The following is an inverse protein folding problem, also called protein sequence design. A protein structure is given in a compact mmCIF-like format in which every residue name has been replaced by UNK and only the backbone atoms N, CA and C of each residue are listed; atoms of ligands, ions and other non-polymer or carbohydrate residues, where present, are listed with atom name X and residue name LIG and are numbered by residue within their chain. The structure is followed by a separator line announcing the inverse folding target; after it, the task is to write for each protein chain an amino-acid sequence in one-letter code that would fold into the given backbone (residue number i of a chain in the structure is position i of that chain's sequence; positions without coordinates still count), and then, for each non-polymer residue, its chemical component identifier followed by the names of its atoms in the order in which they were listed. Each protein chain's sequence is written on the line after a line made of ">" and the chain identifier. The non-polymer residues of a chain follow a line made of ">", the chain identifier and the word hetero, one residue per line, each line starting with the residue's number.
data_IF_457144957020
#
_entry.id   IF_457144957020
#
_cell.length_a   1.000
_cell.length_b   1.000
_cell.length_c   1.000
_cell.angle_alpha   90.00
_cell.angle_beta   90.00
_cell.angle_gamma   90.00
#
_symmetry.space_group_name_H-M   'P 1'
#
loop_
_entity.id
_entity.type
_entity.pdbx_description
1 polymer ?
#
# COMPACT_ATOMS: atom_id res chain seq x y z
N UNK A 1 -67.87 -15.08 -31.79
CA UNK A 1 -67.01 -16.26 -31.68
C UNK A 1 -68.06 -17.55 -32.66
N UNK A 2 -67.80 -17.25 -33.70
CA UNK A 2 -68.42 -18.53 -34.63
C UNK A 2 -67.18 -19.10 -35.45
N UNK A 3 -65.94 -18.68 -35.19
CA UNK A 3 -65.15 -19.58 -35.80
C UNK A 3 -64.42 -20.67 -35.47
N UNK A 4 -64.72 -21.14 -34.03
CA UNK A 4 -64.11 -22.11 -33.12
C UNK A 4 -65.02 -23.29 -33.49
N UNK A 5 -66.50 -22.99 -34.35
CA UNK A 5 -67.52 -23.82 -33.80
C UNK A 5 -67.82 -25.01 -35.38
N UNK A 6 -67.08 -24.62 -36.05
CA UNK A 6 -66.65 -25.66 -37.45
C UNK A 6 -65.54 -26.31 -38.02
N UNK A 7 -64.42 -25.74 -36.60
CA UNK A 7 -63.08 -26.51 -37.28
C UNK A 7 -63.24 -28.15 -36.76
N UNK A 8 -62.95 -28.29 -37.80
CA UNK A 8 -62.48 -30.08 -37.45
C UNK A 8 -60.83 -30.46 -36.29
N UNK A 9 -60.89 -31.45 -35.73
CA UNK A 9 -60.22 -32.05 -34.59
C UNK A 9 -58.45 -31.70 -34.98
N UNK A 10 -58.76 -32.34 -36.14
CA UNK A 10 -57.17 -31.61 -36.72
C UNK A 10 -56.69 -30.57 -36.95
N UNK A 11 -57.32 -29.61 -37.25
CA UNK A 11 -57.31 -28.07 -37.70
C UNK A 11 -56.80 -27.59 -36.22
N UNK A 12 -58.07 -27.80 -34.79
CA UNK A 12 -57.29 -27.20 -34.11
C UNK A 12 -55.92 -27.57 -33.09
N UNK A 13 -55.57 -29.16 -33.86
CA UNK A 13 -54.60 -29.57 -32.92
C UNK A 13 -53.05 -28.55 -33.83
N UNK A 14 -53.66 -28.44 -34.94
CA UNK A 14 -52.59 -27.73 -36.07
C UNK A 14 -52.34 -26.57 -34.83
N UNK A 15 -53.58 -25.76 -34.92
CA UNK A 15 -53.93 -24.44 -33.99
C UNK A 15 -52.83 -24.46 -32.60
N UNK A 16 -53.16 -25.28 -32.06
CA UNK A 16 -52.33 -25.56 -30.87
C UNK A 16 -50.79 -26.23 -30.93
N UNK A 17 -50.32 -26.62 -31.52
CA UNK A 17 -49.23 -26.97 -32.02
C UNK A 17 -48.51 -25.60 -32.22
N UNK A 18 -48.92 -25.06 -33.28
CA UNK A 18 -48.34 -23.63 -33.58
C UNK A 18 -47.74 -22.78 -32.62
N UNK A 19 -49.16 -22.08 -31.40
CA UNK A 19 -48.81 -21.90 -30.92
C UNK A 19 -48.29 -21.97 -29.43
N UNK A 20 -48.12 -23.74 -29.45
CA UNK A 20 -46.79 -24.20 -28.19
C UNK A 20 -45.57 -23.47 -29.00
N UNK A 21 -45.69 -23.66 -30.00
CA UNK A 21 -44.14 -23.07 -31.28
C UNK A 21 -43.55 -22.03 -30.97
N UNK A 22 -44.52 -21.47 -31.32
CA UNK A 22 -44.48 -19.80 -31.01
C UNK A 22 -44.43 -19.79 -29.54
N UNK A 23 -45.21 -19.73 -28.28
CA UNK A 23 -44.55 -19.88 -27.12
C UNK A 23 -43.34 -20.30 -26.40
N UNK A 24 -42.73 -21.33 -27.02
CA UNK A 24 -41.84 -21.81 -26.84
C UNK A 24 -40.40 -21.01 -27.76
N UNK A 25 -40.29 -20.66 -28.27
CA UNK A 25 -39.18 -19.59 -29.20
C UNK A 25 -38.66 -18.62 -28.28
N UNK A 26 -39.22 -17.60 -27.50
CA UNK A 26 -39.00 -16.92 -26.19
C UNK A 26 -37.26 -17.22 -25.42
N UNK A 27 -38.20 -18.90 -25.24
CA UNK A 27 -37.29 -19.98 -23.98
C UNK A 27 -36.15 -19.85 -24.88
N UNK A 28 -36.07 -20.70 -25.68
CA UNK A 28 -35.56 -21.61 -26.85
C UNK A 28 -34.43 -20.14 -26.89
N UNK A 29 -34.36 -19.29 -27.79
CA UNK A 29 -33.52 -17.72 -27.91
C UNK A 29 -33.11 -17.20 -26.52
N UNK A 30 -33.94 -17.24 -25.27
CA UNK A 30 -32.53 -16.89 -24.05
C UNK A 30 -32.25 -17.67 -23.56
N UNK A 31 -32.24 -19.19 -24.22
CA UNK A 31 -31.10 -20.26 -23.52
C UNK A 31 -30.25 -20.03 -24.35
N UNK A 32 -29.86 -19.92 -25.56
CA UNK A 32 -29.43 -19.85 -27.14
C UNK A 32 -28.15 -19.01 -26.61
N UNK A 33 -29.00 -17.80 -26.01
CA UNK A 33 -27.94 -16.56 -25.77
C UNK A 33 -27.14 -16.85 -24.72
N UNK A 34 -27.51 -17.16 -23.68
CA UNK A 34 -26.73 -17.79 -22.69
C UNK A 34 -25.72 -18.31 -22.68
N UNK A 35 -25.52 -19.60 -23.57
CA UNK A 35 -25.23 -20.54 -23.63
C UNK A 35 -23.81 -19.58 -25.01
N UNK A 36 -24.09 -19.19 -25.78
CA UNK A 36 -23.43 -18.53 -26.21
C UNK A 36 -22.72 -17.34 -25.74
N UNK A 37 -22.84 -16.66 -24.61
CA UNK A 37 -22.29 -16.14 -23.62
C UNK A 37 -21.40 -16.64 -22.81
N UNK A 38 -21.92 -17.71 -22.36
CA UNK A 38 -21.05 -18.74 -21.72
C UNK A 38 -19.76 -18.91 -22.43
N UNK A 39 -20.12 -19.54 -23.79
CA UNK A 39 -19.07 -19.71 -24.51
C UNK A 39 -18.06 -19.40 -24.77
N UNK A 40 -18.31 -17.47 -25.38
CA UNK A 40 -18.06 -15.97 -25.34
C UNK A 40 -16.89 -16.10 -24.28
N UNK A 41 -17.62 -16.22 -23.16
CA UNK A 41 -16.72 -16.04 -22.08
C UNK A 41 -15.57 -17.32 -21.60
N UNK A 42 -15.83 -18.17 -21.84
CA UNK A 42 -14.87 -19.40 -21.71
C UNK A 42 -13.66 -19.57 -22.90
N UNK A 43 -14.30 -19.23 -24.17
CA UNK A 43 -13.24 -18.87 -25.12
C UNK A 43 -11.74 -18.74 -24.89
N UNK A 44 -10.84 -19.07 -25.82
CA UNK A 44 -9.66 -18.56 -25.96
C UNK A 44 -9.30 -17.20 -25.98
N UNK A 45 -9.13 -15.88 -24.91
CA UNK A 45 -9.24 -14.46 -25.18
C UNK A 45 -10.89 -14.25 -24.40
N UNK A 46 -11.55 -14.67 -23.94
CA UNK A 46 -12.45 -14.33 -23.73
C UNK A 46 -12.46 -13.60 -21.92
N UNK A 47 -13.27 -13.32 -21.13
CA UNK A 47 -13.35 -12.98 -20.29
C UNK A 47 -12.80 -14.00 -18.97
N UNK A 48 -12.69 -15.50 -19.30
CA UNK A 48 -12.20 -16.13 -18.17
C UNK A 48 -10.45 -16.06 -18.14
N UNK A 49 -9.69 -16.03 -19.38
CA UNK A 49 -8.75 -16.03 -19.60
C UNK A 49 -8.17 -14.75 -19.08
N UNK A 50 -8.50 -13.53 -19.32
CA UNK A 50 -8.39 -12.36 -18.85
C UNK A 50 -8.28 -12.40 -17.21
N UNK A 51 -9.14 -12.76 -16.88
CA UNK A 51 -9.17 -12.58 -15.04
C UNK A 51 -7.90 -13.70 -14.85
N UNK A 52 -8.12 -14.73 -15.27
CA UNK A 52 -6.75 -15.97 -14.75
C UNK A 52 -5.48 -15.22 -15.14
N UNK A 53 -5.30 -14.62 -16.48
CA UNK A 53 -3.97 -13.36 -16.56
C UNK A 53 -3.44 -13.20 -15.58
N UNK A 54 -4.50 -12.02 -14.97
CA UNK A 54 -4.72 -10.97 -14.16
C UNK A 54 -4.20 -11.59 -12.81
N UNK A 55 -5.29 -12.73 -12.42
CA UNK A 55 -5.15 -13.21 -10.94
C UNK A 55 -3.63 -14.03 -11.00
N UNK A 56 -2.71 -14.46 -11.90
CA UNK A 56 -1.41 -15.03 -11.89
C UNK A 56 -0.62 -13.84 -12.00
N UNK A 57 -0.91 -12.59 -12.56
CA UNK A 57 -0.07 -11.20 -12.47
C UNK A 57 -0.07 -10.68 -10.98
N UNK A 58 -0.87 -10.65 -10.55
CA UNK A 58 -1.26 -10.32 -9.11
C UNK A 58 -0.74 -11.37 -8.28
N UNK A 59 -0.59 -12.40 -8.22
CA UNK A 59 0.05 -13.78 -7.60
C UNK A 59 1.39 -13.13 -7.35
N UNK A 60 1.97 -13.22 -8.96
CA UNK A 60 3.75 -12.50 -8.76
C UNK A 60 4.08 -11.43 -8.17
N UNK A 61 3.12 -10.28 -8.21
CA UNK A 61 3.33 -9.32 -7.97
C UNK A 61 3.36 -9.50 -6.12
N UNK A 62 2.26 -9.94 -5.82
CA UNK A 62 1.84 -10.21 -4.48
C UNK A 62 3.51 -11.40 -3.91
N UNK A 63 4.01 -11.98 -4.61
CA UNK A 63 5.26 -13.08 -4.46
C UNK A 63 6.66 -12.37 -3.94
N UNK A 64 7.01 -11.04 -4.76
CA UNK A 64 7.79 -10.17 -4.98
C UNK A 64 7.71 -9.37 -3.63
N UNK A 65 6.39 -8.82 -3.26
CA UNK A 65 6.10 -7.65 -2.40
C UNK A 65 6.20 -8.57 -0.87
N UNK A 66 5.96 -9.76 -1.01
CA UNK A 66 6.42 -10.63 -0.12
C UNK A 66 7.97 -10.98 0.01
N UNK A 67 8.29 -11.25 -0.60
CA UNK A 67 10.02 -11.46 -0.74
C UNK A 67 10.49 -10.53 -0.33
N UNK A 68 10.06 -9.26 -0.42
CA UNK A 68 10.65 -7.98 -0.50
C UNK A 68 10.05 -7.44 0.89
N UNK A 69 9.20 -8.03 1.34
CA UNK A 69 8.76 -7.49 3.14
C UNK A 69 9.52 -8.70 3.99
N UNK A 70 9.93 -9.60 3.47
CA UNK A 70 10.54 -10.64 4.00
C UNK A 70 12.30 -10.49 4.73
N UNK A 71 12.54 -9.47 3.15
CA UNK A 71 13.93 -9.16 2.93
C UNK A 71 13.83 -7.93 4.11
N UNK A 72 13.08 -7.50 4.34
CA UNK A 72 12.94 -6.24 5.09
C UNK A 72 12.90 -6.27 6.55
N UNK A 73 13.95 -6.69 7.34
CA UNK A 73 14.39 -6.77 8.33
C UNK A 73 14.04 -6.08 9.51
N UNK A 74 12.61 -5.60 9.49
CA UNK A 74 12.10 -4.46 10.55
C UNK A 74 10.97 -5.04 10.65
N UNK A 75 10.85 -6.24 11.42
CA UNK A 75 9.47 -6.72 12.45
C UNK A 75 9.00 -5.88 13.67
N UNK A 76 8.40 -5.06 14.22
CA UNK A 76 8.09 -4.84 15.13
C UNK A 76 9.03 -3.18 15.64
N UNK A 77 8.87 -3.05 16.92
CA UNK A 77 9.51 -2.13 17.53
C UNK A 77 10.57 -2.24 17.92
N UNK A 78 11.29 -3.09 18.32
CA UNK A 78 12.64 -3.38 18.86
C UNK A 78 13.80 -3.28 17.62
N UNK A 79 13.16 -4.46 16.95
CA UNK A 79 14.30 -4.17 14.83
C UNK A 79 13.82 -2.54 14.79
N UNK A 80 13.40 -1.73 14.74
CA UNK A 80 13.19 -0.42 14.52
C UNK A 80 14.22 0.28 15.07
N UNK A 81 14.52 0.30 16.19
CA UNK A 81 15.10 0.85 17.18
C UNK A 81 16.68 0.43 16.87
N UNK A 82 16.79 -0.69 16.63
CA UNK A 82 18.28 -1.51 16.44
C UNK A 82 18.76 -1.36 15.12
N UNK A 83 17.64 -0.99 13.75
CA UNK A 83 18.04 -0.30 12.63
C UNK A 83 18.48 0.71 13.05
N UNK A 84 17.82 2.22 13.79
CA UNK A 84 18.01 3.30 13.79
C UNK A 84 19.47 3.74 14.36
N UNK A 85 19.65 3.04 15.37
CA UNK A 85 20.94 2.87 15.82
C UNK A 85 22.50 2.14 14.77
N UNK A 86 21.58 0.85 14.52
CA UNK A 86 22.74 0.88 13.25
C UNK A 86 23.42 1.91 12.05
N UNK A 87 22.12 2.81 11.70
CA UNK A 87 22.85 3.77 10.83
C UNK A 87 23.07 4.67 11.40
N UNK A 88 22.80 4.83 12.66
CA UNK A 88 23.51 5.79 13.44
C UNK A 88 25.09 5.76 13.72
N UNK A 89 25.38 4.64 13.91
CA UNK A 89 26.75 4.68 13.79
C UNK A 89 27.02 4.11 12.97
N UNK A 90 26.73 4.22 11.67
CA UNK A 90 27.37 3.57 10.55
C UNK A 90 28.50 5.10 10.14
N UNK A 91 29.31 4.27 9.26
CA UNK A 91 31.01 5.53 9.12
C UNK A 91 30.44 6.48 8.15
N UNK A 92 30.06 6.18 7.30
CA UNK A 92 28.60 7.86 6.62
C UNK A 92 28.30 9.01 6.93
N UNK A 93 27.94 8.23 8.50
CA UNK A 93 27.22 9.49 9.19
C UNK A 93 27.62 10.02 10.46
N UNK A 94 27.86 9.05 11.07
CA UNK A 94 28.83 9.46 12.64
C UNK A 94 28.06 10.10 13.38
N UNK A 95 26.73 9.56 13.73
CA UNK A 95 25.74 10.41 14.41
C UNK A 95 26.45 10.21 16.06
N UNK A 96 26.87 9.08 15.84
CA UNK A 96 27.48 8.49 17.11
C UNK A 96 26.54 8.21 18.73
N UNK A 97 26.26 8.39 19.72
CA UNK A 97 24.99 8.19 21.06
C UNK A 97 23.79 9.27 20.37
N UNK A 98 22.65 8.54 19.93
CA UNK A 98 21.29 9.08 19.75
C UNK A 98 20.44 8.52 21.13
N UNK A 99 19.21 9.42 21.63
CA UNK A 99 18.87 9.41 22.42
C UNK A 99 17.14 8.92 21.96
N UNK A 100 16.64 7.71 22.49
CA UNK A 100 15.52 6.92 21.65
C UNK A 100 14.73 6.85 23.00
N UNK A 101 13.73 7.63 23.66
CA UNK A 101 12.27 8.08 24.29
C UNK A 101 11.70 6.82 23.71
N UNK A 102 10.88 6.20 24.62
CA UNK A 102 9.94 5.31 24.08
C UNK A 102 8.99 6.09 22.80
N UNK A 103 8.67 4.81 22.09
CA UNK A 103 7.65 5.51 20.91
C UNK A 103 6.37 5.76 21.38
N UNK A 104 5.93 6.45 20.40
CA UNK A 104 4.87 7.09 20.70
C UNK A 104 3.65 6.56 19.31
N UNK A 105 3.19 4.91 20.23
CA UNK A 105 1.96 4.25 19.16
C UNK A 105 0.57 5.45 19.26
N UNK A 106 0.21 5.61 18.17
CA UNK A 106 -1.26 5.71 17.80
C UNK A 106 -2.05 4.79 16.36
N UNK A 107 -3.12 4.90 17.22
CA UNK A 107 -3.87 3.99 16.08
C UNK A 107 -4.40 4.89 15.30
N UNK A 108 -4.37 5.28 14.14
CA UNK A 108 -5.12 5.76 13.15
C UNK A 108 -6.14 5.13 12.66
N UNK A 109 -7.64 5.84 12.06
CA UNK A 109 -8.65 5.27 11.76
C UNK A 109 -8.57 4.24 10.58
N UNK A 110 -9.21 2.92 10.70
CA UNK A 110 -9.08 2.31 10.45
C UNK A 110 -8.29 0.89 10.38
N UNK A 111 -8.09 0.88 11.59
CA UNK A 111 -6.66 -0.54 12.02
C UNK A 111 -5.14 -0.42 11.50
N UNK A 112 -5.22 0.93 11.52
CA UNK A 112 -3.58 1.35 10.77
C UNK A 112 -2.85 1.84 12.27
N UNK A 113 -1.71 1.01 12.56
CA UNK A 113 -0.64 1.61 13.79
C UNK A 113 0.37 2.90 13.27
N UNK A 114 0.19 4.11 13.54
CA UNK A 114 1.79 4.73 13.39
C UNK A 114 2.18 4.64 14.89
N UNK A 115 3.48 3.97 14.77
CA UNK A 115 5.09 3.91 15.63
C UNK A 115 5.55 5.47 15.45
N UNK A 116 5.59 6.46 16.03
CA UNK A 116 6.68 7.30 16.07
C UNK A 116 7.29 7.36 17.02
N UNK A 117 9.06 7.42 16.53
CA UNK A 117 10.11 7.24 17.06
C UNK A 117 10.75 8.87 16.73
N UNK A 118 11.26 9.86 18.35
CA UNK A 118 11.63 10.62 18.10
C UNK A 118 13.35 10.39 18.52
N UNK A 119 14.53 10.76 17.50
CA UNK A 119 15.40 11.27 17.49
C UNK A 119 16.26 11.85 17.92
N UNK A 120 17.02 11.95 18.58
CA UNK A 120 17.73 13.16 19.11
C UNK A 120 19.03 13.20 19.54
N UNK A 121 20.03 14.04 19.16
CA UNK A 121 21.57 13.38 19.43
C UNK A 121 21.44 13.69 21.71
N UNK A 122 22.22 12.75 21.87
CA UNK A 122 22.31 12.29 23.06
C UNK A 122 23.22 13.84 23.93
N UNK A 123 24.33 14.66 23.31
CA UNK A 123 24.48 15.95 24.40
C UNK A 123 23.52 16.98 22.84
N UNK A 124 22.87 18.03 23.21
CA UNK A 124 21.84 19.04 22.29
C UNK A 124 22.97 19.87 21.39
N UNK A 125 24.36 19.87 22.78
CA UNK A 125 25.39 20.74 22.27
C UNK A 125 26.07 20.58 20.72
N UNK A 126 26.10 18.87 20.72
CA UNK A 126 26.62 18.50 19.70
C UNK A 126 26.24 18.58 18.80
N UNK A 127 27.39 19.43 17.63
CA UNK A 127 27.24 19.87 16.15
C UNK A 127 27.84 18.72 15.13
N UNK A 128 26.85 18.57 13.91
CA UNK A 128 26.66 17.48 13.14
C UNK A 128 27.06 18.80 11.70
N UNK A 129 27.88 18.14 10.77
CA UNK A 129 27.31 19.18 9.27
C UNK A 129 25.95 18.94 8.84
N UNK A 130 25.69 19.84 7.90
CA UNK A 130 24.25 19.48 7.33
C UNK A 130 24.69 17.87 6.45
N UNK A 131 25.74 17.79 6.03
CA UNK A 131 25.55 16.87 4.82
C UNK A 131 25.95 15.38 5.94
N UNK A 132 25.95 15.37 6.67
CA UNK A 132 26.13 14.61 7.88
C UNK A 132 24.53 14.09 8.17
N UNK A 133 23.63 15.18 8.64
CA UNK A 133 22.40 14.78 8.89
C UNK A 133 21.83 14.13 7.82
N UNK A 134 21.95 14.80 6.43
CA UNK A 134 21.14 14.68 5.34
C UNK A 134 21.61 13.35 5.24
N UNK A 135 23.04 12.92 4.87
CA UNK A 135 23.46 11.24 4.64
C UNK A 135 21.95 10.31 5.79
N UNK A 136 22.29 10.91 7.23
CA UNK A 136 21.38 9.89 8.19
C UNK A 136 20.38 9.90 7.59
N UNK A 137 19.75 11.17 7.06
CA UNK A 137 17.50 11.44 7.35
C UNK A 137 17.57 10.21 6.13
N UNK A 138 18.50 10.01 4.54
CA UNK A 138 18.77 9.47 3.58
C UNK A 138 18.60 8.70 3.54
N UNK A 139 19.87 7.72 4.74
CA UNK A 139 20.25 6.04 5.06
C UNK A 139 18.75 5.93 5.49
N UNK A 140 18.16 6.30 6.31
CA UNK A 140 17.15 6.00 7.29
C UNK A 140 15.75 5.20 6.17
N UNK A 141 15.66 6.25 5.11
CA UNK A 141 14.37 5.85 4.50
C UNK A 141 15.03 5.45 3.31
N UNK A 142 15.72 5.37 2.79
CA UNK A 142 16.46 4.52 1.63
C UNK A 142 16.72 3.13 1.75
N UNK A 143 17.09 2.68 2.84
CA UNK A 143 17.40 1.07 3.09
C UNK A 143 15.83 0.60 3.80
N UNK A 144 14.76 0.98 3.48
CA UNK A 144 13.46 0.58 3.75
C UNK A 144 12.28 1.71 3.51
N UNK A 145 11.16 0.66 3.18
CA UNK A 145 10.26 1.57 2.69
C UNK A 145 8.82 1.97 4.26
N UNK A 146 9.00 0.50 5.15
CA UNK A 146 8.34 1.29 6.05
C UNK A 146 8.91 2.76 7.42
N UNK A 147 9.84 2.89 7.00
CA UNK A 147 10.15 4.07 7.90
C UNK A 147 10.06 5.40 7.33
N UNK A 148 9.68 6.21 7.80
CA UNK A 148 9.62 7.65 6.87
C UNK A 148 9.84 8.99 7.82
N UNK A 149 10.81 9.44 7.55
CA UNK A 149 11.01 11.33 8.47
C UNK A 149 9.80 12.05 8.22
N UNK A 150 8.87 12.17 9.42
CA UNK A 150 7.78 12.97 9.15
C UNK A 150 7.96 14.35 9.67
N UNK A 151 8.74 14.33 10.65
CA UNK A 151 9.36 16.11 10.99
C UNK A 151 10.85 16.07 11.37
N UNK A 152 11.48 17.41 10.65
CA UNK A 152 12.53 17.47 10.32
C UNK A 152 12.88 18.88 11.27
N UNK A 153 13.63 19.16 12.41
CA UNK A 153 14.06 20.53 12.90
C UNK A 153 15.59 20.35 13.37
N UNK A 154 15.68 21.41 12.67
CA UNK A 154 17.00 22.12 12.56
C UNK A 154 18.08 22.87 13.27
N UNK A 155 18.84 23.27 14.24
CA UNK A 155 18.99 24.04 14.88
C UNK A 155 20.84 24.89 14.38
N UNK A 156 20.95 25.77 14.19
CA UNK A 156 22.85 26.15 14.03
C UNK A 156 23.11 26.06 15.71
N UNK A 157 24.04 25.74 15.61
CA UNK A 157 24.88 25.89 17.03
C UNK A 157 25.86 26.78 17.12
N UNK A 158 25.82 27.66 17.76
CA UNK A 158 27.49 28.88 18.14
C UNK A 158 28.03 28.57 19.59
N UNK A 159 29.05 29.14 19.71
CA UNK A 159 29.59 29.08 21.23
C UNK A 159 28.55 29.23 22.20
N UNK A 160 27.01 30.25 22.27
CA UNK A 160 26.29 30.61 23.40
C UNK A 160 25.14 29.43 23.18
N UNK A 161 25.55 28.62 22.30
CA UNK A 161 24.04 27.60 21.93
C UNK A 161 23.65 27.72 20.80
N UNK A 162 22.13 27.58 21.28
CA UNK A 162 21.14 27.41 19.90
C UNK A 162 20.99 28.92 19.40
N UNK A 163 21.29 29.20 17.87
CA UNK A 163 21.02 30.52 16.93
C UNK A 163 19.91 30.76 16.28
N UNK A 164 18.58 31.23 16.02
CA UNK A 164 18.14 31.26 15.05
C UNK A 164 19.48 32.36 14.46
N UNK A 165 19.53 30.94 12.83
CA UNK A 165 20.32 32.16 11.98
C UNK A 165 19.30 33.25 10.99
N UNK A 166 20.04 34.25 11.36
CA UNK A 166 19.36 35.69 10.38
C UNK A 166 19.68 34.78 8.94
N UNK A 167 18.29 34.90 7.42
CA UNK A 167 18.73 34.79 6.32
C UNK A 167 20.18 35.27 5.58
N UNK A 168 20.07 36.25 6.08
CA UNK A 168 21.64 37.34 5.47
C UNK A 168 22.82 36.85 6.14
N UNK A 169 22.73 35.66 7.40
CA UNK A 169 24.44 35.36 8.02
C UNK A 169 24.39 34.11 7.18
N UNK A 170 25.86 33.83 7.10
CA UNK A 170 26.71 32.44 6.62
C UNK A 170 26.84 32.16 7.99
N UNK A 171 25.82 30.87 8.27
CA UNK A 171 26.52 30.54 9.77
C UNK A 171 27.51 29.25 9.56
N UNK A 172 29.03 29.20 10.77
CA UNK A 172 29.27 27.85 10.82
C UNK A 172 28.57 26.56 10.48
N UNK A 173 28.77 25.61 9.22
CA UNK A 173 28.37 24.24 9.23
C UNK A 173 28.16 23.34 10.91
N UNK A 174 27.57 23.79 11.81
CA UNK A 174 27.71 23.78 12.71
C UNK A 174 26.05 23.41 13.47
N UNK A 175 25.19 22.25 13.75
CA UNK A 175 24.01 22.14 13.13
C UNK A 175 23.89 21.15 14.39
N UNK A 176 22.32 21.07 15.05
CA UNK A 176 21.72 20.04 15.63
C UNK A 176 20.37 19.69 15.23
N UNK A 177 19.90 18.65 14.83
CA UNK A 177 18.88 18.26 14.80
C UNK A 177 17.66 17.51 15.73
N UNK A 178 16.57 17.89 15.51
CA UNK A 178 15.40 16.56 16.20
C UNK A 178 14.82 16.13 15.08
N UNK A 179 14.79 14.75 14.60
CA UNK A 179 13.49 14.04 13.56
C UNK A 179 12.78 13.56 14.31
N UNK A 180 11.36 13.11 13.94
CA UNK A 180 10.53 11.86 13.81
C UNK A 180 10.60 11.07 12.75
N UNK A 181 10.77 9.65 13.11
CA UNK A 181 10.28 8.67 12.55
C UNK A 181 9.19 7.95 12.60
N UNK A 182 8.13 7.86 11.59
CA UNK A 182 7.16 7.44 11.59
C UNK A 182 7.17 5.73 11.03
N UNK A 183 7.06 4.83 11.61
CA UNK A 183 6.86 3.41 11.04
C UNK A 183 5.36 3.41 11.14
N UNK A 184 4.73 2.79 9.54
CA UNK A 184 3.40 2.51 9.53
C UNK A 184 3.13 1.42 9.69
N UNK A 185 2.52 0.46 10.25
CA UNK A 185 2.02 -1.23 10.27
C UNK A 185 0.21 -1.36 10.39
N UNK A 186 0.13 -1.85 9.28
CA UNK A 186 -1.20 -3.03 9.62
C UNK A 186 -1.45 -3.96 10.83
N UNK A 187 -1.86 -4.23 11.75
CA UNK A 187 -2.03 -5.15 12.25
C UNK A 187 -2.30 -6.33 11.88
N UNK A 188 -1.76 -7.58 11.75
CA UNK A 188 -2.21 -9.01 11.18
C UNK A 188 -3.90 -8.52 11.67
N UNK A 189 -4.64 -8.90 10.97
CA UNK A 189 -5.74 -9.14 10.97
C UNK A 189 -5.49 -11.16 11.15
N UNK A 190 -6.04 -11.86 13.08
CA UNK A 190 -6.21 -12.64 13.34
C UNK A 190 -7.51 -13.33 12.19
#
# INVERSE_FOLDING_TARGET
>A
MKFLKEMTLAQSMIIVCLLVGIALTPLVYANHKKINDLTTAVSEGGDLSRIVGQIQSNSLLYTQLYAQKSGESLQGQDQTTAYILKIAGDDFVEMGRINFPKPQRSESSGGIVDETFTVKPDDPRRAFGRVNIGNFLYTLESRTRRLRVTQLSMDALTAAGKQNVLPEEFPSDKWTFTCKVTSRSRPASE
#
